data_IF_227847443358
#
_entry.id   IF_227847443358
#
_cell.length_a   1.000
_cell.length_b   1.000
_cell.length_c   1.000
_cell.angle_alpha   90.00
_cell.angle_beta   90.00
_cell.angle_gamma   90.00
#
_symmetry.space_group_name_H-M   'P 1'
#
loop_
_entity.id
_entity.type
_entity.pdbx_description
1 polymer ?
#
# COMPACT_ATOMS: atom_id res chain seq x y z
N UNK A 1 6.97 -3.50 4.53
CA UNK A 1 7.12 -3.90 5.66
C UNK A 1 6.49 -3.75 6.88
N UNK A 2 6.19 -3.98 8.15
CA UNK A 2 6.57 -3.47 9.13
C UNK A 2 7.44 -4.27 10.07
N UNK A 3 8.30 -3.84 11.31
CA UNK A 3 9.29 -3.71 12.03
C UNK A 3 8.78 -4.72 12.97
N UNK A 4 7.39 -4.87 12.91
CA UNK A 4 7.12 -5.71 14.22
C UNK A 4 6.56 -7.11 13.42
N UNK A 5 7.02 -8.41 13.93
CA UNK A 5 7.02 -9.69 13.30
C UNK A 5 5.36 -9.73 13.31
N UNK A 6 4.71 -10.30 12.00
CA UNK A 6 3.52 -10.38 11.89
C UNK A 6 2.53 -9.72 12.12
N UNK A 7 3.17 -8.46 12.06
CA UNK A 7 2.31 -7.32 11.94
C UNK A 7 2.34 -6.68 10.38
N UNK A 8 1.41 -6.71 9.89
CA UNK A 8 0.57 -6.40 8.95
C UNK A 8 -0.38 -4.97 8.46
N UNK A 9 -0.44 -4.57 8.16
CA UNK A 9 -1.01 -3.10 7.46
C UNK A 9 -1.40 -2.68 6.13
N UNK A 10 -2.60 -2.33 5.82
CA UNK A 10 -3.12 -1.79 5.15
C UNK A 10 -3.74 -0.88 4.98
N UNK A 11 -3.41 0.68 5.03
CA UNK A 11 -3.84 1.72 5.10
C UNK A 11 -3.21 2.89 4.37
N UNK A 12 -3.67 4.02 3.96
CA UNK A 12 -3.33 5.08 3.32
C UNK A 12 -3.90 6.09 1.66
N UNK A 13 -4.71 4.07 1.56
CA UNK A 13 -6.03 4.45 0.53
C UNK A 13 -6.58 5.67 0.76
N UNK A 14 -7.03 7.14 1.47
CA UNK A 14 -7.03 7.75 1.68
C UNK A 14 -8.63 8.10 1.15
N UNK A 15 -9.23 8.73 -0.17
CA UNK A 15 -10.54 9.18 -0.77
C UNK A 15 -10.32 7.73 -1.93
N UNK A 16 -9.01 7.42 -2.33
CA UNK A 16 -9.60 6.56 -3.66
C UNK A 16 -9.44 4.96 -2.91
N UNK A 17 -9.69 4.44 -1.78
CA UNK A 17 -9.88 3.74 -1.30
C UNK A 17 -11.14 2.20 -1.89
N UNK A 18 -12.38 3.31 -2.41
CA UNK A 18 -13.03 2.24 -2.79
C UNK A 18 -12.52 1.34 -3.70
N UNK A 19 -12.37 1.85 -4.87
CA UNK A 19 -12.07 1.64 -6.01
C UNK A 19 -11.04 0.46 -6.19
N UNK A 20 -10.03 0.72 -4.77
CA UNK A 20 -9.03 -0.52 -4.38
C UNK A 20 -9.32 -1.36 -3.91
N UNK A 21 -10.35 -1.18 -3.08
CA UNK A 21 -10.80 -2.77 -2.68
C UNK A 21 -10.83 -4.00 -3.17
N UNK A 22 -10.91 -4.25 -4.07
CA UNK A 22 -10.34 -6.40 -4.73
C UNK A 22 -9.38 -6.00 -4.71
N UNK A 23 -8.25 -5.39 -5.06
CA UNK A 23 -6.60 -5.23 -5.72
C UNK A 23 -6.29 -5.57 -4.35
N UNK A 24 -6.27 -4.25 -3.40
CA UNK A 24 -5.97 -4.10 -1.78
C UNK A 24 -6.18 -5.22 -1.11
N UNK A 25 -7.13 -5.44 -1.26
CA UNK A 25 -7.47 -7.31 -0.30
C UNK A 25 -6.26 -8.37 -0.87
N UNK A 26 -6.70 -8.13 -2.44
CA UNK A 26 -6.00 -9.41 -2.86
C UNK A 26 -4.41 -9.86 -2.93
N UNK A 27 -3.87 -8.37 -3.12
CA UNK A 27 -2.24 -7.90 -2.66
C UNK A 27 -1.94 -8.07 -1.09
N UNK A 28 -2.80 -8.04 -0.44
CA UNK A 28 -2.58 -8.20 0.94
C UNK A 28 -2.45 -9.47 1.79
N UNK A 29 -3.87 -9.79 1.01
CA UNK A 29 -3.83 -11.63 1.80
C UNK A 29 -2.54 -12.42 1.03
N UNK A 30 -1.86 -12.01 0.00
CA UNK A 30 -0.34 -12.73 -0.44
C UNK A 30 0.57 -11.79 0.63
N UNK A 31 0.30 -10.69 0.69
CA UNK A 31 1.21 -10.52 2.18
C UNK A 31 1.50 -11.12 3.10
N UNK A 32 0.02 -11.56 3.42
CA UNK A 32 -0.14 -12.25 4.80
C UNK A 32 -0.01 -13.78 4.55
N UNK A 33 -0.14 -14.32 3.61
CA UNK A 33 0.55 -15.73 3.12
C UNK A 33 1.88 -16.33 2.89
N UNK A 34 2.33 -15.29 2.39
CA UNK A 34 3.65 -15.44 1.76
C UNK A 34 4.93 -14.73 2.71
N UNK A 35 4.64 -13.76 3.51
CA UNK A 35 5.06 -13.10 4.31
C UNK A 35 6.41 -12.09 3.34
N UNK A 36 5.69 -11.71 2.17
CA UNK A 36 6.44 -11.00 0.90
C UNK A 36 5.66 -9.95 0.22
N UNK A 37 5.95 -8.88 -0.04
CA UNK A 37 5.15 -8.07 -0.92
C UNK A 37 5.03 -8.66 -2.64
N UNK A 38 3.80 -8.88 -2.78
CA UNK A 38 3.30 -9.13 -4.47
C UNK A 38 3.89 -7.97 -4.79
N UNK A 39 4.68 -8.62 -6.11
CA UNK A 39 5.51 -7.19 -6.84
C UNK A 39 4.38 -6.03 -7.50
N UNK A 40 3.70 -6.49 -7.33
CA UNK A 40 2.20 -5.28 -8.25
C UNK A 40 2.28 -3.62 -6.93
N UNK A 41 2.38 -4.68 -5.44
CA UNK A 41 2.19 -3.56 -3.96
C UNK A 41 3.81 -3.48 -3.77
N UNK A 42 5.07 -3.66 -3.97
CA UNK A 42 6.50 -3.73 -4.07
C UNK A 42 6.49 -2.37 -3.68
N UNK A 43 6.01 -1.62 -4.75
CA UNK A 43 5.92 0.31 -4.24
C UNK A 43 5.33 0.71 -2.90
N UNK A 44 4.59 0.32 -2.64
CA UNK A 44 3.55 0.34 -1.85
C UNK A 44 4.14 0.31 -0.03
N UNK A 45 5.14 -0.43 -0.16
CA UNK A 45 5.52 -0.71 1.02
C UNK A 45 6.07 0.92 2.12
N UNK A 46 6.53 0.90 3.57
CA UNK A 46 6.71 1.67 4.14
C UNK A 46 8.47 2.48 4.37
N UNK A 47 9.28 1.85 3.37
CA UNK A 47 10.46 2.52 2.82
C UNK A 47 10.48 3.43 1.96
N UNK A 48 9.13 3.70 1.22
CA UNK A 48 9.22 4.28 0.37
C UNK A 48 9.42 5.81 0.93
N UNK A 49 9.37 6.20 2.47
CA UNK A 49 8.79 7.36 2.99
C UNK A 49 10.77 7.98 3.38
N UNK A 50 10.98 6.56 3.59
CA UNK A 50 12.76 6.91 4.24
C UNK A 50 13.65 6.56 3.26
N UNK A 51 13.68 6.57 1.98
CA UNK A 51 14.18 6.55 0.47
C UNK A 51 13.74 7.67 -0.38
N UNK A 52 12.65 8.55 -0.03
CA UNK A 52 12.51 9.34 -0.84
C UNK A 52 11.21 8.77 -1.86
N UNK A 53 11.44 8.22 -2.29
CA UNK A 53 11.03 7.13 -3.46
C UNK A 53 9.12 7.14 -3.40
N UNK A 54 8.88 8.44 -3.22
CA UNK A 54 7.29 8.97 -3.03
C UNK A 54 6.56 8.46 -4.58
N UNK A 55 5.10 8.25 -4.55
CA UNK A 55 4.29 7.86 -5.50
C UNK A 55 3.28 8.83 -5.57
N UNK A 56 3.16 9.87 -6.21
CA UNK A 56 2.51 11.12 -6.32
C UNK A 56 1.28 11.14 -6.99
N UNK A 57 0.36 11.10 -6.88
CA UNK A 57 -1.42 11.11 -7.13
C UNK A 57 -2.56 11.92 -6.50
N UNK A 58 -1.63 12.86 -5.98
CA UNK A 58 -2.35 14.25 -5.85
C UNK A 58 -3.42 14.55 -6.71
N UNK A 59 -3.36 14.83 -8.17
CA UNK A 59 -4.28 15.22 -9.12
C UNK A 59 -5.17 14.26 -9.56
N UNK A 60 -4.45 12.87 -9.14
CA UNK A 60 -5.87 11.46 -9.90
C UNK A 60 -6.58 11.42 -8.84
N UNK A 61 -6.34 11.66 -7.90
CA UNK A 61 -6.81 11.11 -6.31
C UNK A 61 -8.10 11.86 -6.66
N UNK A 62 -8.09 13.20 -7.75
CA UNK A 62 -9.46 13.88 -8.27
C UNK A 62 -10.24 14.23 -5.99
N UNK A 63 -9.63 14.52 -5.62
CA UNK A 63 -10.68 15.23 -4.47
C UNK A 63 -9.32 16.34 -3.53
N UNK A 64 -9.95 17.49 -3.47
CA UNK A 64 -9.09 18.83 -2.63
C UNK A 64 -8.44 18.03 -1.37
N UNK A 65 -7.29 18.20 -1.05
CA UNK A 65 -6.12 18.22 0.09
C UNK A 65 -4.95 18.68 0.82
#
# INVERSE_FOLDING_TARGET
>A
MTPVPNLFVNCGWGTGGFKATPGSAHLFAHLIARGEPHRLAAGLNLDRFRTGRLIDEAAAAAVAH
#
